data_IF_614860684577
#
_entry.id   IF_614860684577
#
_cell.length_a   1.000
_cell.length_b   1.000
_cell.length_c   1.000
_cell.angle_alpha   90.00
_cell.angle_beta   90.00
_cell.angle_gamma   90.00
#
_symmetry.space_group_name_H-M   'P 1'
#
loop_
_entity.id
_entity.type
_entity.pdbx_description
1 polymer ?
#
# COMPACT_ATOMS: atom_id res chain seq x y z
N UNK A 1 -1.75 2.43 -19.35
CA UNK A 1 -2.97 1.86 -18.44
C UNK A 1 -2.77 2.60 -16.94
N UNK A 2 -3.74 3.01 -16.00
CA UNK A 2 -2.97 3.53 -15.00
C UNK A 2 -3.55 2.53 -13.63
N UNK A 3 -2.31 2.31 -12.92
CA UNK A 3 -2.61 1.28 -11.34
C UNK A 3 -2.39 2.32 -10.73
N UNK A 4 -3.06 2.00 -9.56
CA UNK A 4 -2.99 2.56 -8.10
C UNK A 4 -1.89 1.18 -7.06
N UNK A 5 -1.60 1.37 -6.77
CA UNK A 5 -0.81 0.57 -5.41
C UNK A 5 -0.53 1.29 -4.20
N UNK A 6 -1.06 0.77 -3.11
CA UNK A 6 -0.54 0.54 -1.71
C UNK A 6 0.77 0.01 -1.25
N UNK A 7 1.98 0.75 -1.43
CA UNK A 7 3.08 0.46 -0.91
C UNK A 7 3.21 0.00 0.57
N UNK A 8 3.32 -1.17 1.12
CA UNK A 8 3.14 -1.51 2.91
C UNK A 8 4.78 -1.94 3.25
N UNK A 9 5.48 -1.28 3.72
CA UNK A 9 6.96 -1.53 4.64
C UNK A 9 6.31 -2.55 5.89
N UNK A 10 6.37 -3.24 6.12
CA UNK A 10 6.69 -3.99 7.81
C UNK A 10 8.32 -4.12 7.69
N UNK A 11 8.57 -3.16 8.86
CA UNK A 11 10.23 -3.16 9.74
C UNK A 11 10.63 -4.20 9.51
N UNK A 12 11.54 -5.47 8.76
CA UNK A 12 12.24 -6.51 9.04
C UNK A 12 11.95 -7.27 8.38
N UNK A 13 10.92 -6.91 7.49
CA UNK A 13 10.90 -7.91 6.07
C UNK A 13 11.25 -7.24 4.79
N UNK A 14 11.98 -7.92 4.06
CA UNK A 14 13.15 -7.85 2.83
C UNK A 14 12.15 -6.95 1.55
N UNK A 15 11.46 -6.42 1.93
CA UNK A 15 10.34 -5.30 1.00
C UNK A 15 8.89 -5.14 1.15
N UNK A 16 8.86 -4.17 0.03
CA UNK A 16 6.91 -3.48 0.54
C UNK A 16 5.98 -5.10 -0.02
N UNK A 17 4.92 -4.75 0.97
CA UNK A 17 3.81 -5.81 0.15
C UNK A 17 2.93 -4.74 -0.41
N UNK A 18 2.69 -5.16 -1.91
CA UNK A 18 1.88 -4.04 -2.66
C UNK A 18 0.48 -4.65 -2.96
N UNK A 19 -0.51 -3.83 -2.38
CA UNK A 19 -2.13 -4.14 -2.80
C UNK A 19 -2.47 -2.53 -3.71
N UNK A 20 -3.67 -3.58 -4.35
CA UNK A 20 -4.15 -2.79 -5.78
C UNK A 20 -5.24 -1.80 -5.59
N UNK A 21 -5.70 -0.92 -5.91
CA UNK A 21 -6.73 -0.01 -5.61
C UNK A 21 -7.28 0.38 -7.21
N UNK A 22 -8.46 0.61 -7.11
CA UNK A 22 -8.98 1.38 -8.85
C UNK A 22 -8.73 2.86 -8.34
N UNK A 23 -8.76 3.00 -8.03
CA UNK A 23 -8.07 4.54 -7.24
C UNK A 23 -7.16 5.36 -6.91
N UNK A 24 -6.71 6.49 -6.45
CA UNK A 24 -6.09 6.77 -5.43
C UNK A 24 -6.57 7.50 -4.05
N UNK A 25 -8.56 7.81 -4.41
CA UNK A 25 -9.01 8.29 -3.20
C UNK A 25 -8.91 6.76 -2.26
N UNK A 26 -9.60 5.81 -3.12
CA UNK A 26 -9.99 4.40 -2.87
C UNK A 26 -8.56 4.11 -1.61
N UNK A 27 -7.40 3.94 -2.61
CA UNK A 27 -5.86 3.55 -1.53
C UNK A 27 -6.00 5.01 -0.23
N UNK A 28 -6.12 5.79 -0.13
CA UNK A 28 -5.80 6.79 0.87
C UNK A 28 -7.05 6.50 1.99
N UNK A 29 -8.32 6.23 1.34
CA UNK A 29 -9.41 6.05 2.63
C UNK A 29 -9.01 4.23 3.08
N UNK A 30 -8.37 3.30 2.68
CA UNK A 30 -8.13 2.47 3.38
C UNK A 30 -7.35 2.31 3.86
N UNK A 31 -6.06 3.07 3.63
CA UNK A 31 -4.93 3.52 4.07
C UNK A 31 -4.52 3.28 5.79
N UNK A 32 -5.38 4.11 6.43
CA UNK A 32 -5.10 3.94 7.82
C UNK A 32 -5.86 2.89 8.42
N UNK A 33 -6.34 2.23 7.73
CA UNK A 33 -7.40 0.80 8.67
C UNK A 33 -6.58 -0.43 8.00
N UNK A 34 -6.39 0.02 6.88
CA UNK A 34 -4.55 -1.22 6.18
C UNK A 34 -3.29 -1.11 7.30
N UNK A 35 -2.76 -0.03 7.78
CA UNK A 35 -1.99 0.10 8.91
C UNK A 35 -2.20 -0.23 10.16
N UNK A 36 -3.54 -0.25 10.80
CA UNK A 36 -4.09 -0.23 11.62
C UNK A 36 -4.04 -2.12 12.16
N UNK A 37 -4.79 -3.03 10.81
CA UNK A 37 -4.64 -4.23 10.90
C UNK A 37 -3.24 -4.46 11.01
N UNK A 38 -2.41 -4.65 9.96
CA UNK A 38 -1.17 -5.09 9.88
C UNK A 38 -0.51 -4.67 11.25
N UNK A 39 -0.23 -3.44 11.79
CA UNK A 39 -0.12 -3.24 13.27
C UNK A 39 -0.32 -4.21 14.14
N UNK A 40 -1.47 -4.54 14.19
CA UNK A 40 -2.54 -5.45 14.95
C UNK A 40 -1.80 -7.37 15.15
N UNK A 41 -1.97 -7.40 13.53
CA UNK A 41 -1.45 -8.73 13.52
C UNK A 41 0.03 -8.91 14.02
N UNK A 42 0.89 -8.01 13.34
CA UNK A 42 2.10 -8.19 13.49
C UNK A 42 3.65 -7.82 14.37
N UNK A 43 2.57 -6.95 15.27
CA UNK A 43 3.37 -6.32 16.32
C UNK A 43 4.49 -4.88 16.07
N UNK A 44 4.56 -4.88 14.48
CA UNK A 44 5.59 -4.07 14.05
C UNK A 44 5.29 -2.30 13.31
N UNK A 45 5.93 -1.72 13.74
CA UNK A 45 5.53 -0.50 12.63
C UNK A 45 5.49 -0.33 11.32
N UNK A 46 4.34 -0.01 10.86
CA UNK A 46 3.93 -0.40 9.77
C UNK A 46 4.04 0.91 9.41
N UNK A 47 4.77 1.44 7.96
CA UNK A 47 4.55 2.25 6.55
C UNK A 47 3.94 1.99 5.56
N UNK A 48 2.91 2.54 4.87
CA UNK A 48 2.54 3.00 3.60
C UNK A 48 2.61 4.12 3.19
N UNK A 49 2.22 3.66 1.56
CA UNK A 49 2.44 4.73 0.98
C UNK A 49 1.65 4.70 -0.72
N UNK A 50 0.54 5.02 -0.50
CA UNK A 50 -0.68 5.10 -2.00
C UNK A 50 0.27 5.41 -3.49
N UNK A 51 0.82 4.88 -4.10
CA UNK A 51 1.28 5.62 -5.61
C UNK A 51 0.72 5.03 -6.67
N UNK A 52 0.62 6.38 -7.53
CA UNK A 52 -0.21 6.00 -8.98
C UNK A 52 0.76 5.41 -10.00
N UNK A 53 0.67 4.38 -10.64
CA UNK A 53 1.59 4.15 -11.35
C UNK A 53 0.92 4.16 -13.27
N UNK A 54 2.06 4.51 -13.89
CA UNK A 54 1.46 5.11 -15.60
C UNK A 54 2.20 4.17 -16.25
N UNK A 55 1.69 2.75 -16.38
CA UNK A 55 2.41 2.39 -17.00
C UNK A 55 2.56 2.59 -18.91
N UNK A 56 3.81 2.17 -19.46
CA UNK A 56 3.97 3.04 -20.97
C UNK A 56 2.88 2.01 -21.27
N UNK A 57 2.21 2.88 -22.61
CA UNK A 57 1.96 2.16 -23.74
C UNK A 57 2.90 1.26 -24.64
N UNK A 58 2.69 -0.13 -24.62
CA UNK A 58 3.34 -0.84 -25.31
C UNK A 58 3.78 -0.20 -26.90
#
# INVERSE_FOLDING_TARGET
MERVLMLLFMLNQGGPTTLEFASLEQCKAAEPIIIQNYREMTGNTVLARCIRMVLPAK
#
